data_IF_081592238956
#
_entry.id   IF_081592238956
#
_cell.length_a   1.000
_cell.length_b   1.000
_cell.length_c   1.000
_cell.angle_alpha   90.00
_cell.angle_beta   90.00
_cell.angle_gamma   90.00
#
_symmetry.space_group_name_H-M   'P 1'
#
loop_
_entity.id
_entity.type
_entity.pdbx_description
1 polymer ?
#
# COMPACT_ATOMS: atom_id res chain seq x y z
N UNK A 1 20.83 2.07 -9.74
CA UNK A 1 19.91 1.25 -9.57
C UNK A 1 19.41 0.94 -8.14
N UNK A 2 18.62 1.38 -7.37
CA UNK A 2 17.99 0.12 -5.77
C UNK A 2 17.00 -0.67 -5.84
N UNK A 3 18.22 -2.14 -6.51
CA UNK A 3 16.93 -3.33 -6.15
C UNK A 3 16.94 -3.32 -4.46
N UNK A 4 15.80 -3.14 -3.62
CA UNK A 4 15.68 -3.63 -2.56
C UNK A 4 14.48 -5.06 -2.59
N UNK A 5 15.08 -6.14 -1.72
CA UNK A 5 14.69 -7.10 -1.24
C UNK A 5 13.16 -7.55 -1.41
N UNK A 6 13.65 -9.41 -2.22
CA UNK A 6 12.50 -9.85 -1.49
C UNK A 6 11.28 -9.43 -1.12
N UNK A 7 10.32 -9.41 -1.95
CA UNK A 7 8.72 -8.95 -1.41
C UNK A 7 8.34 -11.63 -0.85
N UNK A 8 8.82 -11.24 0.48
CA UNK A 8 8.66 -12.35 1.08
C UNK A 8 7.67 -12.46 1.75
N UNK A 9 6.99 -11.15 2.79
CA UNK A 9 5.77 -11.36 3.22
C UNK A 9 4.89 -9.81 2.99
N UNK A 10 5.13 -8.35 3.26
CA UNK A 10 3.99 -7.58 2.80
C UNK A 10 5.34 -6.69 1.89
N UNK A 11 4.68 -5.06 1.69
CA UNK A 11 5.42 -4.25 1.22
C UNK A 11 3.89 -3.23 0.99
N UNK A 12 4.51 -1.51 1.61
CA UNK A 12 3.71 -0.04 1.50
C UNK A 12 4.46 0.17 0.49
N UNK A 13 3.11 0.80 -0.56
CA UNK A 13 3.31 1.79 -1.80
C UNK A 13 3.62 2.85 -0.99
N UNK A 14 3.97 3.68 -0.98
CA UNK A 14 3.84 5.53 -0.80
C UNK A 14 4.65 5.97 -2.31
N UNK A 15 3.07 6.91 -2.31
CA UNK A 15 2.90 8.41 -3.62
C UNK A 15 3.22 9.57 -2.77
N UNK A 16 4.21 10.84 -3.15
CA UNK A 16 4.14 12.00 -2.26
C UNK A 16 3.24 13.29 -3.16
N UNK A 17 2.28 13.42 -2.60
CA UNK A 17 1.43 14.52 -3.06
C UNK A 17 2.19 16.22 -3.46
N UNK A 18 3.09 15.81 -3.74
CA UNK A 18 4.06 17.07 -4.05
C UNK A 18 3.17 17.52 -5.22
N UNK A 19 3.79 19.00 -5.79
CA UNK A 19 3.73 19.90 -6.81
C UNK A 19 3.83 19.08 -8.37
N UNK A 20 4.56 17.89 -8.25
CA UNK A 20 5.28 17.43 -9.40
C UNK A 20 3.75 16.08 -9.70
N UNK A 21 2.93 16.12 -8.44
CA UNK A 21 1.83 14.87 -8.73
C UNK A 21 0.68 15.49 -9.13
N UNK A 22 0.10 14.82 -10.38
CA UNK A 22 -1.05 14.82 -10.60
C UNK A 22 -2.43 14.74 -9.90
N UNK A 23 -1.83 14.31 -8.48
CA UNK A 23 -2.99 14.36 -7.34
C UNK A 23 -2.46 15.58 -6.33
N UNK A 24 -1.89 16.29 -7.07
CA UNK A 24 -1.49 17.90 -5.61
C UNK A 24 -2.51 18.51 -5.52
N UNK A 25 -2.85 18.84 -4.05
CA UNK A 25 -4.20 19.77 -3.77
C UNK A 25 -5.64 18.72 -3.62
N UNK A 26 -5.42 17.23 -3.81
CA UNK A 26 -6.23 16.37 -3.83
C UNK A 26 -6.93 16.20 -1.96
N UNK A 27 -7.38 16.62 -1.89
CA UNK A 27 -8.06 16.92 -0.41
C UNK A 27 -9.74 15.53 -0.51
N UNK A 28 -10.63 15.31 0.55
CA UNK A 28 -11.19 14.24 0.23
C UNK A 28 -12.78 15.12 -0.20
N UNK A 29 -12.99 16.36 -0.11
CA UNK A 29 -14.13 16.83 -0.91
C UNK A 29 -13.90 16.83 -2.13
N UNK A 30 -12.72 17.49 -2.87
CA UNK A 30 -12.52 17.09 -3.99
C UNK A 30 -12.70 16.16 -4.74
N UNK A 31 -11.97 15.28 -4.03
CA UNK A 31 -12.20 13.51 -4.46
C UNK A 31 -13.32 13.03 -4.70
N UNK A 32 -14.35 13.28 -3.61
CA UNK A 32 -15.89 13.21 -3.03
C UNK A 32 -16.47 13.63 -4.80
N UNK A 33 -16.04 14.67 -5.10
CA UNK A 33 -16.75 15.13 -6.65
C UNK A 33 -16.36 14.58 -7.56
N UNK A 34 -15.44 14.09 -7.86
CA UNK A 34 -14.16 13.72 -9.13
C UNK A 34 -14.53 12.34 -9.60
N UNK A 35 -14.31 11.84 -10.84
CA UNK A 35 -14.53 10.50 -11.07
C UNK A 35 -12.71 9.99 -11.64
N UNK A 36 -12.54 9.74 -9.71
CA UNK A 36 -10.84 9.39 -9.81
C UNK A 36 -10.65 7.54 -9.57
N UNK A 37 -9.83 7.12 -10.36
CA UNK A 37 -9.55 5.98 -10.26
C UNK A 37 -7.75 5.78 -9.76
N UNK A 38 -7.32 4.98 -8.90
CA UNK A 38 -5.98 4.64 -9.26
C UNK A 38 -5.97 3.13 -9.57
N UNK A 39 -4.71 3.07 -10.45
CA UNK A 39 -4.74 2.12 -11.42
C UNK A 39 -3.22 1.14 -10.77
N UNK A 40 -2.87 0.71 -10.24
CA UNK A 40 -1.92 0.11 -9.69
C UNK A 40 -1.76 -1.34 -10.12
N UNK A 41 -0.32 -1.35 -10.84
CA UNK A 41 0.22 -2.66 -11.70
C UNK A 41 1.77 -2.60 -11.17
N UNK A 42 1.93 -4.13 -10.93
CA UNK A 42 2.81 -5.28 -10.11
C UNK A 42 2.96 -6.14 -11.65
N UNK A 43 4.45 -5.91 -11.79
CA UNK A 43 4.97 -6.82 -12.28
C UNK A 43 6.21 -7.90 -11.60
N UNK A 44 6.58 -9.13 -12.03
CA UNK A 44 7.37 -9.77 -11.60
C UNK A 44 7.92 -10.82 -12.08
N UNK A 45 9.15 -11.63 -11.52
CA UNK A 45 8.98 -13.31 -12.04
C UNK A 45 8.76 -14.27 -10.88
N UNK A 46 8.04 -14.86 -11.13
CA UNK A 46 7.79 -16.53 -10.63
C UNK A 46 9.11 -17.21 -10.04
N UNK A 47 9.15 -17.56 -8.50
CA UNK A 47 10.83 -17.90 -8.15
C UNK A 47 10.82 -19.38 -8.54
N UNK A 48 9.53 -20.00 -8.84
CA UNK A 48 9.84 -21.80 -9.21
C UNK A 48 9.92 -21.97 -10.90
N UNK A 49 9.11 -21.31 -11.30
CA UNK A 49 9.42 -21.66 -13.15
C UNK A 49 9.80 -20.62 -13.54
N UNK A 50 10.42 -19.39 -12.92
CA UNK A 50 11.43 -18.14 -14.28
C UNK A 50 10.15 -17.46 -14.87
N UNK A 51 8.84 -17.69 -14.92
CA UNK A 51 8.13 -16.58 -15.74
C UNK A 51 7.69 -15.22 -15.34
N UNK A 52 7.13 -14.53 -16.36
CA UNK A 52 6.75 -13.53 -15.73
C UNK A 52 5.43 -13.48 -15.49
N UNK A 53 5.32 -12.99 -14.17
CA UNK A 53 3.79 -12.42 -13.61
C UNK A 53 3.15 -10.79 -13.54
N UNK A 54 2.06 -10.74 -13.70
CA UNK A 54 1.18 -9.68 -14.03
C UNK A 54 -0.15 -9.71 -12.37
N UNK A 55 -0.45 -8.66 -11.99
CA UNK A 55 -1.12 -8.04 -11.37
C UNK A 55 -1.69 -6.60 -11.54
N UNK A 56 -2.76 -6.53 -11.78
CA UNK A 56 -3.36 -5.23 -11.25
C UNK A 56 -4.35 -4.87 -10.35
N UNK A 57 -4.25 -3.35 -9.25
CA UNK A 57 -5.85 -3.03 -8.49
C UNK A 57 -6.08 -1.71 -9.28
N UNK A 58 -7.52 -1.60 -9.05
CA UNK A 58 -7.73 -0.51 -9.21
C UNK A 58 -8.64 -0.06 -7.94
N UNK A 59 -8.59 1.39 -7.38
CA UNK A 59 -8.83 1.87 -6.50
C UNK A 59 -9.83 3.11 -6.71
N UNK A 60 -11.06 3.35 -6.56
CA UNK A 60 -12.02 4.02 -6.66
C UNK A 60 -12.07 5.07 -5.27
N UNK A 61 -12.27 6.38 -5.67
CA UNK A 61 -12.50 7.42 -4.58
C UNK A 61 -12.92 6.72 -3.43
N UNK A 62 -14.32 5.90 -3.38
CA UNK A 62 -14.85 5.01 -2.37
C UNK A 62 -13.79 4.11 -1.65
N UNK A 63 -12.94 3.48 -1.79
CA UNK A 63 -11.50 2.80 -1.17
C UNK A 63 -10.60 3.80 -0.52
N UNK A 64 -10.76 5.60 -1.25
CA UNK A 64 -9.60 6.55 -0.73
C UNK A 64 -10.02 6.21 0.95
N UNK A 65 -8.93 6.17 2.09
CA UNK A 65 -8.72 6.72 3.08
C UNK A 65 -8.23 7.57 3.61
N UNK A 66 -8.68 9.36 3.36
CA UNK A 66 -7.36 10.08 3.99
C UNK A 66 -7.70 10.14 5.86
N UNK A 67 -6.53 10.31 5.83
CA UNK A 67 -5.93 11.39 7.80
C UNK A 67 -5.80 9.43 8.20
N UNK A 68 -5.62 8.29 7.45
CA UNK A 68 -5.75 6.84 7.90
C UNK A 68 -4.14 6.25 7.07
N UNK A 69 -3.51 5.38 8.47
CA UNK A 69 -2.61 4.70 7.85
C UNK A 69 -3.41 2.99 7.83
N UNK A 70 -2.19 2.21 7.28
CA UNK A 70 -2.55 0.93 7.70
C UNK A 70 -1.60 0.41 9.06
N UNK A 71 -2.30 -0.95 9.23
CA UNK A 71 -2.15 -1.52 10.72
C UNK A 71 -0.64 -2.41 10.39
N UNK A 72 0.10 -2.43 11.71
CA UNK A 72 1.07 -3.07 11.19
C UNK A 72 0.36 -4.47 11.25
N UNK A 73 1.28 -5.25 10.34
CA UNK A 73 1.22 -7.01 9.99
C UNK A 73 2.20 -7.48 10.42
N UNK A 74 3.08 -7.35 11.32
CA UNK A 74 3.99 -7.60 11.66
C UNK A 74 3.78 -8.52 13.08
N UNK A 75 4.16 -9.16 13.77
CA UNK A 75 3.94 -9.84 14.88
C UNK A 75 4.92 -10.59 15.39
N UNK A 76 6.00 -9.63 16.72
CA UNK A 76 6.89 -10.43 17.16
C UNK A 76 6.33 -11.04 18.38
N UNK A 77 6.12 -12.50 18.32
CA UNK A 77 6.21 -13.45 19.11
C UNK A 77 7.59 -13.75 20.68
N UNK A 78 6.78 -13.10 21.55
CA UNK A 78 8.26 -13.29 22.69
C UNK A 78 8.21 -14.66 22.83
N UNK A 79 9.85 -15.05 23.25
CA UNK A 79 10.08 -16.12 23.14
C UNK A 79 10.98 -17.13 22.39
N UNK A 80 10.48 -16.69 21.09
CA UNK A 80 11.18 -17.86 20.11
C UNK A 80 11.39 -17.25 18.67
N UNK A 81 11.81 -15.99 18.98
CA UNK A 81 12.30 -15.12 17.73
C UNK A 81 11.63 -15.06 16.59
N UNK A 82 10.39 -16.11 16.54
CA UNK A 82 9.26 -15.49 15.42
C UNK A 82 8.61 -14.17 14.90
N UNK A 83 8.57 -14.59 13.63
CA UNK A 83 8.10 -13.03 12.65
C UNK A 83 6.63 -13.76 12.41
N UNK A 84 5.69 -13.81 13.06
CA UNK A 84 4.26 -13.67 11.78
C UNK A 84 3.69 -12.69 11.30
N UNK A 85 3.56 -12.75 10.27
CA UNK A 85 2.78 -12.22 8.99
C UNK A 85 0.91 -12.42 9.28
N UNK A 86 0.29 -11.65 10.22
CA UNK A 86 -1.32 -12.03 10.30
C UNK A 86 -1.77 -11.01 8.52
N UNK A 87 -2.02 -12.01 7.95
CA UNK A 87 -2.85 -11.63 6.76
C UNK A 87 -3.94 -10.96 6.87
N UNK A 88 -5.06 -11.66 8.34
CA UNK A 88 -6.09 -10.79 8.42
C UNK A 88 -6.13 -9.30 9.21
N UNK A 89 -5.19 -8.96 9.06
CA UNK A 89 -4.96 -7.28 9.19
C UNK A 89 -4.15 -6.80 7.70
N UNK A 90 -4.70 -7.61 6.91
CA UNK A 90 -3.65 -6.78 5.47
C UNK A 90 -4.63 -5.61 4.89
N UNK A 91 -5.77 -5.05 5.18
CA UNK A 91 -6.32 -4.85 4.85
C UNK A 91 -7.17 -3.18 6.08
N UNK A 92 -6.67 -3.65 7.38
CA UNK A 92 -6.95 -2.94 8.25
C UNK A 92 -6.04 -1.72 8.74
N UNK A 93 -7.18 -0.92 8.82
CA UNK A 93 -6.44 0.46 8.20
C UNK A 93 -6.97 1.54 10.22
N UNK A 94 -5.74 2.87 10.50
CA UNK A 94 -5.81 3.04 11.72
C UNK A 94 -6.26 4.49 11.32
N UNK A 95 -7.11 5.44 12.48
CA UNK A 95 -6.76 6.60 11.60
C UNK A 95 -5.36 7.20 12.58
N UNK A 96 -4.93 8.42 11.74
CA UNK A 96 -3.78 9.23 12.03
C UNK A 96 -3.79 10.71 11.82
N UNK A 97 -3.29 11.35 13.09
CA UNK A 97 -3.51 12.76 12.66
C UNK A 97 -2.16 13.07 12.06
N UNK A 98 -2.30 13.58 11.53
CA UNK A 98 -0.87 14.10 10.70
C UNK A 98 -0.29 14.92 12.02
N UNK A 99 0.99 15.19 12.48
CA UNK A 99 1.71 15.75 13.47
C UNK A 99 1.75 16.80 12.59
N UNK A 100 1.44 18.80 13.13
CA UNK A 100 1.51 19.33 11.91
C UNK A 100 2.98 19.58 12.23
#
# INVERSE_FOLDING_TARGET
>A
RSHSNIMRATWSLTHKLGEDSPLHGLTEEVAAQKLLCLVIFVSGTDARYRQPIYAHKVYYCSDLRFDSAFEDVLEFREGEGEIVLDLGRLHSIKPTSLAT
#
